data_IF_233904342594
#
_entry.id   IF_233904342594
#
_cell.length_a   1.000
_cell.length_b   1.000
_cell.length_c   1.000
_cell.angle_alpha   90.00
_cell.angle_beta   90.00
_cell.angle_gamma   90.00
#
_symmetry.space_group_name_H-M   'P 1'
#
loop_
_entity.id
_entity.type
_entity.pdbx_description
1 polymer ?
#
# COMPACT_ATOMS: atom_id res chain seq x y z
N UNK A 1 -4.25 -3.56 21.33
CA UNK A 1 -3.14 -2.89 20.99
C UNK A 1 -2.93 -1.94 22.25
N UNK A 2 -3.66 -0.63 22.13
CA UNK A 2 -3.09 0.73 22.76
C UNK A 2 -3.33 -0.16 24.72
N UNK A 3 -3.84 -0.85 24.95
CA UNK A 3 -4.25 -1.02 26.53
C UNK A 3 -2.26 -1.38 26.97
N UNK A 4 -1.97 -2.26 26.49
CA UNK A 4 -0.45 -2.94 26.81
C UNK A 4 0.34 -1.80 26.83
N UNK A 5 0.37 -0.89 25.70
CA UNK A 5 1.75 0.83 25.79
C UNK A 5 1.02 2.18 26.48
N UNK A 6 -0.44 2.06 26.72
CA UNK A 6 -1.05 3.41 27.50
C UNK A 6 -1.24 4.03 26.29
N UNK A 7 -2.18 4.82 27.16
CA UNK A 7 -2.34 6.40 25.98
C UNK A 7 -1.26 6.50 25.17
N UNK A 8 -1.52 7.05 23.75
CA UNK A 8 -0.58 7.70 23.20
C UNK A 8 1.07 7.02 23.55
N UNK A 9 1.18 5.48 24.07
CA UNK A 9 2.72 5.11 23.96
C UNK A 9 3.25 5.62 25.24
N UNK A 10 2.33 6.46 26.17
CA UNK A 10 3.20 6.47 27.64
C UNK A 10 4.06 5.70 28.21
N UNK A 11 3.60 4.51 27.94
CA UNK A 11 4.08 3.28 28.93
C UNK A 11 5.54 3.14 27.98
N UNK A 12 5.80 3.05 27.05
CA UNK A 12 6.63 2.94 26.39
C UNK A 12 8.32 3.02 26.32
N UNK A 13 8.00 5.19 27.14
CA UNK A 13 9.65 5.38 27.41
C UNK A 13 9.95 5.17 28.65
N UNK A 14 8.94 4.20 29.56
CA UNK A 14 9.70 3.85 31.06
C UNK A 14 9.36 2.10 31.07
N UNK A 15 9.33 1.54 29.48
CA UNK A 15 9.20 0.15 29.71
C UNK A 15 10.86 -0.44 29.27
N UNK A 16 11.02 -1.47 30.38
CA UNK A 16 12.62 -2.06 29.95
C UNK A 16 12.71 -2.78 28.53
N UNK A 17 13.63 -3.22 28.31
CA UNK A 17 14.01 -4.46 27.17
C UNK A 17 12.90 -5.76 27.11
N UNK A 18 13.25 -6.06 27.85
CA UNK A 18 12.75 -7.69 27.77
C UNK A 18 11.59 -7.42 28.35
N UNK A 19 10.81 -6.24 29.30
CA UNK A 19 9.04 -6.80 28.79
C UNK A 19 8.89 -6.19 27.67
N UNK A 20 9.24 -5.32 26.95
CA UNK A 20 9.07 -4.99 25.47
C UNK A 20 9.05 -5.77 24.94
N UNK A 21 9.87 -6.66 24.87
CA UNK A 21 10.16 -8.12 23.44
C UNK A 21 9.36 -9.11 23.95
N UNK A 22 8.73 -9.57 25.14
CA UNK A 22 7.98 -10.53 25.61
C UNK A 22 6.29 -9.97 25.23
N UNK A 23 5.93 -8.40 24.98
CA UNK A 23 4.59 -7.80 24.98
C UNK A 23 4.43 -7.61 23.46
N UNK A 24 5.91 -7.60 22.84
CA UNK A 24 5.60 -7.29 21.27
C UNK A 24 5.56 -8.86 20.44
N UNK A 25 5.83 -9.86 21.02
CA UNK A 25 6.07 -11.23 20.48
C UNK A 25 4.54 -11.63 20.86
N UNK A 26 3.82 -11.61 21.72
CA UNK A 26 2.40 -12.08 22.13
C UNK A 26 1.41 -11.48 21.71
N UNK A 27 1.66 -9.74 21.07
CA UNK A 27 0.79 -9.66 20.31
C UNK A 27 0.89 -9.61 18.70
N UNK A 28 2.00 -9.17 18.20
CA UNK A 28 2.38 -10.03 16.68
C UNK A 28 1.65 -11.25 16.40
N UNK A 29 1.68 -12.40 18.12
CA UNK A 29 1.39 -13.85 17.19
C UNK A 29 0.00 -13.69 17.37
N UNK A 30 -0.51 -12.95 18.31
CA UNK A 30 -2.58 -13.19 18.03
C UNK A 30 -2.69 -11.80 16.68
N UNK A 31 -1.99 -11.36 16.29
CA UNK A 31 -2.31 -10.57 14.90
C UNK A 31 -2.26 -11.55 13.72
N UNK A 32 -1.06 -12.50 13.70
CA UNK A 32 -0.55 -13.45 12.58
C UNK A 32 -2.10 -14.71 12.95
N UNK A 33 -2.48 -14.89 13.61
CA UNK A 33 -3.54 -16.19 13.77
C UNK A 33 -4.85 -15.10 13.57
N UNK A 34 -5.11 -13.68 13.21
CA UNK A 34 -5.90 -13.33 12.44
C UNK A 34 -5.90 -12.90 11.25
N UNK A 35 -4.22 -13.21 10.90
CA UNK A 35 -4.08 -12.28 9.45
C UNK A 35 -4.62 -13.20 8.03
N UNK A 36 -5.21 -12.49 7.56
CA UNK A 36 -5.90 -12.83 6.08
C UNK A 36 -5.24 -12.22 5.09
N UNK A 37 -5.15 -12.32 3.76
CA UNK A 37 -5.43 -14.19 3.40
C UNK A 37 -4.17 -14.65 3.68
N UNK A 38 -4.58 -16.25 3.90
CA UNK A 38 -3.24 -17.16 4.26
C UNK A 38 -2.38 -17.16 2.99
N UNK A 39 -3.29 -17.19 1.95
CA UNK A 39 -2.67 -18.03 0.87
C UNK A 39 -2.79 -16.22 -0.60
N UNK A 40 -2.60 -16.85 -1.55
CA UNK A 40 -3.12 -15.92 -2.60
C UNK A 40 -4.15 -15.82 -2.61
N UNK A 41 -4.96 -14.59 -2.72
CA UNK A 41 -6.50 -14.14 -3.16
C UNK A 41 -6.81 -13.03 -3.11
N UNK A 42 -7.91 -12.74 -3.70
CA UNK A 42 -8.36 -11.48 -4.01
C UNK A 42 -8.88 -10.92 -2.93
N UNK A 43 -9.06 -9.62 -2.54
CA UNK A 43 -9.22 -8.85 -1.23
C UNK A 43 -9.84 -7.03 -1.93
N UNK A 44 -11.10 -6.98 -1.54
CA UNK A 44 -11.74 -5.41 -1.90
C UNK A 44 -10.51 -4.91 -1.28
N UNK A 45 -10.18 -3.73 -2.46
CA UNK A 45 -9.21 -2.54 -1.76
C UNK A 45 -9.75 -1.54 -1.14
N UNK A 46 -11.05 -1.72 -0.73
CA UNK A 46 -11.59 -0.75 0.62
C UNK A 46 -11.11 -1.25 1.54
N UNK A 47 -10.43 -2.40 1.70
CA UNK A 47 -9.73 -3.02 3.07
C UNK A 47 -8.93 -2.46 3.42
N UNK A 48 -8.07 -2.06 2.15
CA UNK A 48 -6.45 -1.21 2.62
C UNK A 48 -6.72 0.07 2.33
N UNK A 49 -7.21 0.45 1.73
CA UNK A 49 -7.59 2.45 1.67
C UNK A 49 -8.70 2.60 0.82
N UNK A 50 -9.65 3.60 1.43
CA UNK A 50 -10.62 3.76 1.32
C UNK A 50 -10.45 5.63 0.27
N UNK A 51 -9.14 5.52 0.13
CA UNK A 51 -9.00 7.15 -0.34
C UNK A 51 -9.00 6.28 -2.02
N UNK A 52 -7.61 5.50 -1.73
CA UNK A 52 -7.56 4.80 -3.65
C UNK A 52 -9.13 4.35 -3.99
N UNK A 53 -10.07 3.73 -3.63
CA UNK A 53 -11.24 3.45 -3.63
C UNK A 53 -11.91 4.52 -4.18
N UNK A 54 -12.30 5.76 -3.75
CA UNK A 54 -12.71 7.20 -3.87
C UNK A 54 -11.90 7.61 -5.25
N UNK A 55 -10.86 7.59 -5.37
CA UNK A 55 -9.97 8.26 -6.36
C UNK A 55 -10.61 8.12 -7.82
N UNK A 56 -11.02 9.25 -8.04
CA UNK A 56 -11.47 9.38 -9.74
C UNK A 56 -11.34 10.33 -10.31
N UNK A 57 -10.63 10.60 -11.14
CA UNK A 57 -10.19 11.82 -12.06
C UNK A 57 -10.81 12.77 -12.30
N UNK A 58 -12.25 12.11 -12.35
CA UNK A 58 -13.45 13.09 -13.27
C UNK A 58 -13.69 13.88 -12.09
N UNK A 59 -13.85 13.61 -10.77
CA UNK A 59 -14.34 14.09 -9.50
C UNK A 59 -13.45 15.30 -9.20
N UNK A 60 -12.36 15.49 -10.23
CA UNK A 60 -11.05 16.26 -9.85
C UNK A 60 -10.77 17.32 -10.96
N UNK A 61 -10.73 18.68 -10.84
CA UNK A 61 -10.17 19.48 -11.74
C UNK A 61 -9.06 19.10 -12.40
N UNK A 62 -8.92 19.89 -13.73
CA UNK A 62 -8.22 18.99 -15.17
C UNK A 62 -6.57 19.30 -14.49
N UNK A 63 -6.24 19.98 -13.30
CA UNK A 63 -4.66 20.30 -13.22
C UNK A 63 -4.78 19.61 -12.02
N UNK A 64 -5.74 19.52 -11.52
CA UNK A 64 -5.36 18.21 -10.38
C UNK A 64 -5.39 16.45 -10.94
N UNK A 65 -4.21 15.99 -11.49
CA UNK A 65 -3.87 14.58 -11.64
C UNK A 65 -2.51 14.37 -11.30
N UNK A 66 -2.98 12.49 -11.23
CA UNK A 66 -1.58 11.75 -10.50
C UNK A 66 -1.16 11.10 -11.99
N UNK A 67 -0.15 11.53 -12.31
CA UNK A 67 0.58 10.40 -13.47
C UNK A 67 1.15 9.27 -12.58
N UNK A 68 0.65 8.21 -13.85
CA UNK A 68 0.73 6.50 -13.36
C UNK A 68 2.58 6.64 -13.58
N UNK A 69 3.53 6.19 -12.34
CA UNK A 69 4.81 5.96 -11.85
C UNK A 69 5.28 5.55 -13.40
N UNK A 70 6.73 5.62 -13.47
CA UNK A 70 8.05 4.81 -14.15
C UNK A 70 7.65 5.70 -15.67
N UNK A 71 7.37 7.05 -15.69
CA UNK A 71 7.58 7.20 -17.51
C UNK A 71 8.41 8.33 -17.50
N UNK A 72 9.10 8.66 -16.75
CA UNK A 72 10.58 9.52 -16.69
C UNK A 72 11.62 8.69 -16.77
N UNK A 73 11.87 8.57 -18.07
CA UNK A 73 13.01 7.28 -18.58
C UNK A 73 14.83 8.52 -18.37
N UNK A 74 14.72 10.34 -18.22
CA UNK A 74 15.76 10.15 -18.22
C UNK A 74 16.48 10.42 -19.65
N UNK A 75 16.14 9.56 -20.41
CA UNK A 75 17.42 9.71 -21.97
C UNK A 75 16.76 11.22 -23.02
N UNK A 76 15.80 11.51 -22.75
CA UNK A 76 15.40 12.52 -23.49
C UNK A 76 14.27 13.82 -22.86
N UNK A 77 13.97 14.58 -23.49
CA UNK A 77 13.12 15.68 -22.42
C UNK A 77 11.84 15.04 -22.34
N UNK A 78 10.70 14.89 -21.01
CA UNK A 78 9.72 14.19 -21.19
C UNK A 78 8.72 15.16 -21.75
N UNK A 79 7.77 14.35 -22.58
CA UNK A 79 6.47 15.03 -22.83
C UNK A 79 5.12 14.45 -21.91
N UNK A 80 5.19 15.36 -21.37
CA UNK A 80 4.46 15.53 -20.11
C UNK A 80 2.75 15.27 -20.53
N UNK A 81 2.70 15.73 -21.44
CA UNK A 81 1.21 15.86 -21.82
C UNK A 81 0.73 14.54 -22.66
N UNK A 82 1.73 13.75 -22.92
CA UNK A 82 0.98 12.08 -23.52
C UNK A 82 1.40 10.95 -22.19
N UNK A 83 1.61 11.81 -21.04
CA UNK A 83 1.85 10.94 -19.66
C UNK A 83 0.54 10.74 -19.77
N UNK A 84 0.60 8.99 -19.20
CA UNK A 84 -0.31 8.39 -18.95
C UNK A 84 -0.72 8.93 -17.52
N UNK A 85 -1.96 9.62 -17.53
CA UNK A 85 -2.54 9.60 -15.57
C UNK A 85 -3.04 8.67 -15.25
N UNK A 86 -3.47 8.37 -14.17
CA UNK A 86 -4.26 7.26 -13.59
C UNK A 86 -5.80 8.12 -13.20
N UNK A 87 -6.87 7.32 -13.54
CA UNK A 87 -7.82 7.91 -13.84
C UNK A 87 -8.68 6.99 -12.79
N UNK A 88 -8.84 5.75 -12.40
CA UNK A 88 -9.49 5.23 -11.08
C UNK A 88 -8.04 3.96 -10.54
N UNK A 89 -8.92 3.21 -9.46
CA UNK A 89 -8.14 2.10 -9.55
C UNK A 89 -9.61 1.09 -9.44
N UNK A 90 -8.69 -0.26 -9.19
CA UNK A 90 -9.61 -1.54 -9.52
C UNK A 90 -9.69 -1.70 -8.03
N UNK A 91 -11.33 -2.15 -8.09
CA UNK A 91 -12.20 -2.28 -6.81
C UNK A 91 -11.65 -3.34 -5.75
N UNK A 92 -10.79 -4.59 -6.69
CA UNK A 92 -10.20 -5.20 -6.44
C UNK A 92 -8.55 -5.75 -6.16
N UNK A 93 -8.46 -6.55 -5.08
CA UNK A 93 -6.79 -6.75 -5.14
C UNK A 93 -6.03 -8.00 -5.04
N UNK A 94 -5.33 -8.33 -5.46
CA UNK A 94 -4.95 -9.31 -5.28
C UNK A 94 -3.58 -9.22 -4.61
N UNK A 95 -4.03 -10.22 -3.05
CA UNK A 95 -2.67 -10.54 -2.22
C UNK A 95 -2.13 -11.57 -2.48
N UNK A 96 -0.77 -11.05 -1.96
CA UNK A 96 -0.30 -12.33 -2.95
C UNK A 96 0.84 -13.52 -1.40
N UNK A 97 0.21 -14.72 -1.74
CA UNK A 97 0.87 -15.25 -0.86
C UNK A 97 2.52 -16.09 -0.44
N UNK A 98 3.33 -14.35 -0.34
CA UNK A 98 4.51 -14.90 0.64
C UNK A 98 4.69 -14.48 1.43
N UNK A 99 5.68 -14.44 1.68
CA UNK A 99 6.04 -13.85 3.44
C UNK A 99 5.88 -12.64 3.92
N UNK A 100 5.85 -11.87 2.86
CA UNK A 100 5.62 -10.10 3.26
C UNK A 100 4.25 -9.66 2.88
N UNK A 101 3.63 -10.35 2.01
CA UNK A 101 2.03 -10.69 1.62
C UNK A 101 2.44 -9.42 0.48
N UNK A 102 2.77 -8.95 -0.62
CA UNK A 102 2.76 -7.72 -1.41
C UNK A 102 1.08 -7.69 -2.31
N UNK A 103 0.99 -7.16 -2.29
CA UNK A 103 -0.13 -6.48 -2.83
C UNK A 103 -0.54 -6.08 -4.33
N UNK A 104 -0.61 -6.88 -5.72
CA UNK A 104 -1.03 -6.16 -6.59
C UNK A 104 -1.76 -5.21 -6.91
N UNK A 105 -2.22 -4.60 -7.14
CA UNK A 105 -2.67 -3.73 -7.42
C UNK A 105 -3.27 -3.31 -8.88
N UNK A 106 -4.30 -2.56 -9.57
CA UNK A 106 -4.15 -2.22 -10.51
C UNK A 106 -4.39 -0.89 -10.79
N UNK A 107 -3.97 -0.30 -11.20
CA UNK A 107 -4.19 1.42 -11.87
C UNK A 107 -5.16 1.14 -13.33
N UNK A 108 -6.18 2.13 -13.22
CA UNK A 108 -6.96 2.22 -14.36
C UNK A 108 -6.16 3.67 -15.05
N UNK A 109 -5.40 3.62 -16.75
CA UNK A 109 -5.06 4.63 -17.52
C UNK A 109 -5.99 5.90 -17.72
N UNK A 110 -6.06 6.68 -18.32
CA UNK A 110 -6.96 7.99 -18.82
C UNK A 110 -6.46 7.42 -20.41
N UNK A 111 -5.94 6.22 -20.95
CA UNK A 111 -5.95 5.70 -21.97
C UNK A 111 -6.57 4.32 -22.18
N UNK A 112 -7.76 3.97 -21.14
CA UNK A 112 -8.28 2.65 -21.15
C UNK A 112 -7.59 1.55 -20.23
N UNK A 113 -6.29 1.59 -20.28
CA UNK A 113 -5.90 0.35 -20.14
C UNK A 113 -5.80 0.22 -18.13
N UNK A 114 -5.30 -0.89 -18.01
CA UNK A 114 -5.05 -1.45 -16.98
C UNK A 114 -3.34 -1.86 -16.78
N UNK A 115 -3.01 -0.98 -15.78
CA UNK A 115 -1.46 -1.52 -15.36
C UNK A 115 -1.17 -2.14 -14.10
N UNK A 116 -1.17 -3.49 -13.85
CA UNK A 116 -0.61 -4.03 -12.35
C UNK A 116 0.86 -3.32 -12.33
N UNK A 117 0.84 -2.96 -11.06
CA UNK A 117 1.72 -3.04 -9.79
C UNK A 117 1.40 -3.70 -8.99
N UNK A 118 3.32 -3.99 -7.88
CA UNK A 118 2.71 -5.15 -7.39
C UNK A 118 3.55 -3.98 -6.18
N UNK A 119 2.87 -3.68 -4.93
CA UNK A 119 3.34 -3.18 -4.17
C UNK A 119 3.57 -3.85 -2.77
N UNK A 120 4.98 -3.52 -2.58
CA UNK A 120 5.82 -4.13 -1.52
C UNK A 120 5.78 -3.15 -0.09
N UNK A 121 5.48 -3.27 0.86
CA UNK A 121 5.35 -2.42 2.26
C UNK A 121 6.78 -2.71 3.15
N UNK A 122 7.52 -1.71 3.92
CA UNK A 122 8.22 -2.38 4.54
C UNK A 122 9.33 -2.64 4.32
N UNK A 123 9.50 -2.35 3.21
CA UNK A 123 11.05 -2.53 2.19
C UNK A 123 11.59 -1.66 2.06
N UNK A 124 12.93 -1.47 1.64
CA UNK A 124 13.79 -0.61 1.09
C UNK A 124 14.15 -1.10 -0.22
N UNK A 125 13.31 -0.32 -1.93
CA UNK A 125 13.41 -1.16 -3.06
C UNK A 125 14.76 -0.33 -3.22
N UNK A 126 15.43 0.44 -2.79
CA UNK A 126 16.60 1.58 -3.59
C UNK A 126 17.67 0.21 -4.28
N UNK A 127 17.93 -0.94 -3.89
CA UNK A 127 18.97 -2.25 -4.40
C UNK A 127 18.20 -2.51 -5.43
N UNK A 128 16.84 -2.99 -5.97
CA UNK A 128 16.03 -2.87 -6.41
C UNK A 128 15.91 -2.74 -7.78
N UNK A 129 16.53 -1.52 -8.03
CA UNK A 129 15.89 -0.78 -8.93
C UNK A 129 17.04 -0.79 -10.11
#
# INVERSE_FOLDING_TARGET
FYTKFGSDGKKLLAMDMKTFLTTISGLVGKMNERMEPRGTSNMKLAKFSTWLVQYDQSNLPPHQFIEKPGQYTGNQPPCVDAHIKVSSFDSDTLVMGSLRKPKRLKIRGNDQKDYPYLVKGGEDLRLDQ
#
